data_IF_755137524625
#
_entry.id   IF_755137524625
#
_cell.length_a   1.000
_cell.length_b   1.000
_cell.length_c   1.000
_cell.angle_alpha   90.00
_cell.angle_beta   90.00
_cell.angle_gamma   90.00
#
_symmetry.space_group_name_H-M   'P 1'
#
loop_
_entity.id
_entity.type
_entity.pdbx_description
1 polymer ?
#
# COMPACT_ATOMS: atom_id res chain seq x y z
N UNK A 1 -10.81 6.53 4.00
CA UNK A 1 -11.33 6.80 2.34
C UNK A 1 -11.75 5.84 1.92
N UNK A 2 -12.95 5.77 1.00
CA UNK A 2 -13.80 4.22 0.55
C UNK A 2 -12.68 3.95 -1.34
N UNK A 3 -12.51 2.90 -0.74
CA UNK A 3 -11.77 2.12 -1.79
C UNK A 3 -12.54 2.44 -3.17
N UNK A 4 -11.93 2.73 -4.45
CA UNK A 4 -12.45 2.62 -5.28
C UNK A 4 -12.71 1.49 -5.74
N UNK A 5 -13.94 2.06 -6.03
CA UNK A 5 -14.70 0.25 -7.29
C UNK A 5 -13.77 -0.02 -8.22
N UNK A 6 -13.03 -0.82 -8.30
CA UNK A 6 -11.65 -1.54 -9.10
C UNK A 6 -12.79 -2.03 -10.35
N UNK A 7 -14.21 -2.10 -10.03
CA UNK A 7 -14.56 -2.56 -11.71
C UNK A 7 -15.41 -1.46 -12.15
N UNK A 8 -15.73 -0.06 -11.53
CA UNK A 8 -16.19 0.92 -11.46
C UNK A 8 -15.18 1.86 -12.40
N UNK A 9 -13.41 1.61 -11.74
CA UNK A 9 -12.40 2.44 -12.21
C UNK A 9 -11.95 1.74 -13.78
N UNK A 10 -12.06 0.65 -13.88
CA UNK A 10 -12.12 -0.63 -15.36
C UNK A 10 -13.07 0.07 -16.76
N UNK A 11 -14.58 0.38 -15.97
CA UNK A 11 -15.61 0.86 -16.56
C UNK A 11 -15.40 2.33 -17.50
N UNK A 12 -14.89 2.81 -16.27
CA UNK A 12 -14.56 4.37 -16.82
C UNK A 12 -13.43 4.56 -17.84
N UNK A 13 -12.30 3.71 -17.40
CA UNK A 13 -11.08 3.39 -18.20
C UNK A 13 -11.55 3.46 -19.52
N UNK A 14 -12.42 2.19 -19.58
CA UNK A 14 -12.60 1.76 -20.75
C UNK A 14 -13.53 2.79 -21.86
N UNK A 15 -14.40 3.68 -21.29
CA UNK A 15 -15.19 4.55 -21.75
C UNK A 15 -14.21 5.44 -22.35
N UNK A 16 -13.50 6.24 -21.34
CA UNK A 16 -12.12 7.42 -21.93
C UNK A 16 -11.62 6.34 -23.47
N UNK A 17 -11.15 5.55 -23.40
CA UNK A 17 -10.87 5.16 -24.52
C UNK A 17 -11.67 5.37 -25.87
N UNK A 18 -12.98 4.85 -25.25
CA UNK A 18 -13.99 3.91 -26.80
C UNK A 18 -14.43 5.68 -26.96
N UNK A 19 -14.03 7.10 -26.45
CA UNK A 19 -14.22 8.19 -26.40
C UNK A 19 -13.14 8.86 -27.21
N UNK A 20 -12.13 8.38 -26.84
CA UNK A 20 -10.83 9.21 -28.27
C UNK A 20 -10.65 8.15 -28.82
N UNK A 21 -11.04 7.44 -29.08
CA UNK A 21 -11.37 6.56 -30.34
C UNK A 21 -12.12 7.25 -31.59
N UNK A 22 -13.11 7.81 -30.96
CA UNK A 22 -13.91 8.81 -32.25
C UNK A 22 -13.66 10.64 -31.98
N UNK A 23 -12.93 11.41 -31.43
CA UNK A 23 -12.57 12.12 -31.29
C UNK A 23 -11.57 12.70 -32.20
N UNK A 24 -11.84 13.74 -33.41
CA UNK A 24 -11.21 14.29 -34.10
C UNK A 24 -9.61 15.05 -33.56
N UNK A 25 -10.58 16.02 -32.25
CA UNK A 25 -9.31 16.81 -31.66
C UNK A 25 -8.61 16.07 -30.55
N UNK A 26 -7.61 16.54 -31.54
CA UNK A 26 -6.12 15.73 -30.46
C UNK A 26 -6.30 16.13 -29.29
N UNK A 27 -6.24 17.58 -28.69
CA UNK A 27 -5.98 18.00 -27.29
C UNK A 27 -7.27 17.22 -26.51
N UNK A 28 -8.16 17.38 -27.09
CA UNK A 28 -9.42 16.39 -26.01
C UNK A 28 -8.87 15.00 -25.75
N UNK A 29 -8.80 14.12 -27.21
CA UNK A 29 -8.28 12.58 -27.58
C UNK A 29 -7.19 12.66 -26.55
N UNK A 30 -6.00 13.56 -25.94
CA UNK A 30 -4.97 13.35 -25.18
C UNK A 30 -5.32 13.48 -23.80
N UNK A 31 -6.36 13.90 -23.39
CA UNK A 31 -7.55 14.42 -21.78
C UNK A 31 -8.01 13.09 -22.05
N UNK A 32 -8.68 12.45 -22.69
CA UNK A 32 -9.47 11.20 -22.40
C UNK A 32 -8.64 9.87 -22.44
N UNK A 33 -7.06 10.15 -23.38
CA UNK A 33 -6.19 8.80 -22.73
C UNK A 33 -5.81 8.96 -20.98
N UNK A 34 -5.32 10.39 -21.23
CA UNK A 34 -4.83 10.83 -19.68
C UNK A 34 -5.81 10.07 -18.53
N UNK A 35 -6.94 10.69 -18.82
CA UNK A 35 -7.84 9.98 -17.79
C UNK A 35 -8.09 8.55 -17.54
N UNK A 36 -8.39 7.76 -19.12
CA UNK A 36 -8.08 6.31 -18.97
C UNK A 36 -7.02 6.03 -18.02
N UNK A 37 -5.87 5.93 -18.46
CA UNK A 37 -4.65 5.82 -17.47
C UNK A 37 -4.53 6.20 -16.18
N UNK A 38 -5.23 7.22 -15.90
CA UNK A 38 -5.33 7.52 -14.37
C UNK A 38 -6.04 6.66 -13.56
N UNK A 39 -7.50 6.32 -14.03
CA UNK A 39 -8.63 4.77 -14.21
C UNK A 39 -8.19 3.77 -13.54
N UNK A 40 -6.98 3.51 -14.59
CA UNK A 40 -6.25 2.35 -14.39
C UNK A 40 -5.58 1.99 -13.36
N UNK A 41 -4.44 3.47 -13.36
CA UNK A 41 -4.02 3.52 -12.25
C UNK A 41 -4.46 3.49 -10.78
N UNK A 42 -5.89 3.61 -10.51
CA UNK A 42 -6.94 3.15 -9.32
C UNK A 42 -7.68 2.03 -9.57
N UNK A 43 -7.66 1.36 -10.75
CA UNK A 43 -7.97 -0.11 -10.61
C UNK A 43 -6.52 -1.00 -10.33
N UNK A 44 -5.80 -0.38 -10.49
CA UNK A 44 -4.63 -1.64 -9.63
C UNK A 44 -3.56 -1.06 -9.57
N UNK A 45 -3.72 0.04 -8.15
CA UNK A 45 -3.21 1.02 -7.77
C UNK A 45 -3.27 0.23 -6.35
N UNK A 46 -2.47 -1.35 -6.63
CA UNK A 46 -2.52 -2.57 -5.11
C UNK A 46 -0.93 -2.91 -5.63
N UNK A 47 -0.14 -1.88 -4.94
CA UNK A 47 0.99 -1.93 -4.44
C UNK A 47 0.75 -2.07 -2.72
N UNK A 48 -0.06 -2.83 -2.06
CA UNK A 48 1.35 -3.41 -1.21
C UNK A 48 0.63 -5.10 -0.79
N UNK A 49 -0.29 -5.68 -1.04
CA UNK A 49 -0.59 -6.90 -0.28
C UNK A 49 -0.14 -8.15 -0.93
N UNK A 50 0.06 -8.12 -2.48
CA UNK A 50 1.06 -9.14 -2.90
C UNK A 50 2.59 -9.45 -2.32
N UNK A 51 2.92 -8.02 -2.54
CA UNK A 51 4.46 -7.35 -2.56
C UNK A 51 4.84 -7.49 -1.05
N UNK A 52 3.58 -7.00 0.24
CA UNK A 52 4.44 -7.36 1.45
C UNK A 52 4.09 -8.66 1.94
N UNK A 53 3.23 -9.54 0.95
CA UNK A 53 2.50 -10.93 1.33
C UNK A 53 4.25 -11.94 0.96
N UNK A 54 4.75 -11.10 -0.43
CA UNK A 54 6.05 -11.83 -0.67
C UNK A 54 7.41 -11.46 -0.15
N UNK A 55 7.39 -10.02 0.34
CA UNK A 55 8.52 -9.29 1.61
C UNK A 55 8.23 -10.25 3.03
N UNK A 56 7.60 -10.50 3.32
CA UNK A 56 6.93 -11.45 4.41
C UNK A 56 7.26 -12.72 4.49
N UNK A 57 6.63 -13.17 3.45
CA UNK A 57 7.39 -14.73 3.19
C UNK A 57 8.91 -14.87 2.98
N UNK A 58 9.54 -13.62 2.09
CA UNK A 58 11.17 -14.18 2.06
C UNK A 58 11.34 -13.51 3.57
N UNK A 59 11.05 -12.75 4.18
CA UNK A 59 11.97 -12.45 5.29
C UNK A 59 11.12 -13.28 6.83
N UNK A 60 10.27 -14.37 6.44
CA UNK A 60 9.94 -15.49 7.41
C UNK A 60 11.10 -16.15 6.98
N UNK A 61 11.51 -17.03 5.88
CA UNK A 61 12.01 -18.10 5.28
C UNK A 61 13.24 -17.25 5.71
N UNK A 62 13.91 -16.12 5.36
CA UNK A 62 15.66 -15.58 6.01
C UNK A 62 15.38 -16.16 7.67
N UNK A 63 14.44 -15.67 8.39
CA UNK A 63 14.49 -16.21 9.72
C UNK A 63 14.45 -17.32 10.26
N UNK A 64 13.70 -18.50 9.32
CA UNK A 64 13.89 -19.71 9.89
C UNK A 64 12.15 -20.12 10.90
N UNK A 65 11.13 -18.81 10.80
CA UNK A 65 10.30 -19.00 11.38
C UNK A 65 9.11 -19.42 10.19
N UNK A 66 8.21 -20.32 10.72
CA UNK A 66 7.65 -21.16 10.39
C UNK A 66 6.27 -20.33 10.09
N UNK A 67 5.68 -19.81 8.06
CA UNK A 67 4.72 -19.23 8.26
C UNK A 67 3.45 -19.34 8.36
N UNK A 68 3.12 -20.37 9.01
CA UNK A 68 1.93 -20.53 10.12
C UNK A 68 1.74 -19.82 11.36
N UNK A 69 3.10 -19.07 11.96
CA UNK A 69 2.52 -18.48 13.55
C UNK A 69 2.64 -17.18 13.16
N UNK A 70 2.65 -16.48 11.68
CA UNK A 70 2.52 -15.17 11.67
C UNK A 70 1.52 -14.18 12.05
N UNK A 71 -0.11 -15.17 12.30
CA UNK A 71 -1.06 -14.51 12.26
C UNK A 71 -2.41 -14.23 13.68
N UNK A 72 -0.62 -13.67 14.58
CA UNK A 72 -1.40 -13.53 15.74
C UNK A 72 -0.95 -11.58 15.68
N UNK A 73 -1.82 -10.77 16.09
CA UNK A 73 -2.19 -9.77 16.47
C UNK A 73 -1.37 -9.03 17.10
N UNK A 74 -0.07 -8.41 16.95
CA UNK A 74 1.05 -7.69 17.25
C UNK A 74 0.24 -6.91 18.62
N UNK A 75 0.22 -7.17 19.86
CA UNK A 75 -0.45 -6.35 20.97
C UNK A 75 0.89 -5.47 21.04
N UNK A 76 0.70 -4.10 20.42
CA UNK A 76 1.62 -2.96 21.32
C UNK A 76 1.25 -3.29 22.62
N UNK A 77 2.66 -3.69 23.21
CA UNK A 77 3.12 -3.35 24.58
C UNK A 77 3.65 -2.21 24.88
N UNK A 78 3.38 -0.85 25.68
CA UNK A 78 4.26 0.30 25.89
C UNK A 78 5.75 0.18 26.86
N UNK A 79 6.56 0.42 25.52
CA UNK A 79 7.93 0.74 25.98
C UNK A 79 7.94 1.36 27.23
N UNK A 80 7.65 1.00 28.59
CA UNK A 80 7.78 1.84 29.70
C UNK A 80 9.45 2.19 29.83
N UNK A 81 10.05 3.78 29.73
CA UNK A 81 10.92 4.34 29.61
C UNK A 81 11.35 4.52 31.27
N UNK A 82 12.77 3.35 31.52
CA UNK A 82 13.85 3.61 32.71
C UNK A 82 14.85 3.67 32.60
N UNK A 83 15.53 5.22 32.58
CA UNK A 83 16.71 5.31 33.21
C UNK A 83 16.32 6.22 34.36
N UNK A 84 16.94 4.96 35.40
CA UNK A 84 17.11 5.26 36.98
C UNK A 84 18.32 5.97 36.98
N UNK A 85 17.82 7.89 38.17
CA UNK A 85 18.32 8.59 39.01
C UNK A 85 18.78 7.70 39.61
N UNK A 86 20.01 8.60 40.43
CA UNK A 86 20.94 8.06 42.03
C UNK A 86 22.14 7.33 41.43
N UNK A 87 23.23 8.05 41.73
CA UNK A 87 23.26 8.45 43.55
C UNK A 87 24.52 9.31 43.80
N UNK A 88 24.36 10.20 44.61
CA UNK A 88 25.10 11.50 45.33
C UNK A 88 25.78 10.55 46.26
N UNK A 89 26.90 10.92 46.97
CA UNK A 89 27.82 11.02 48.25
C UNK A 89 28.11 10.33 48.98
N UNK A 90 29.29 9.80 49.60
CA UNK A 90 29.52 10.12 51.11
C UNK A 90 30.46 8.85 51.22
N UNK A 91 31.64 9.11 51.84
CA UNK A 91 32.45 8.77 52.98
C UNK A 91 33.16 7.24 53.52
N UNK A 92 34.16 6.95 53.28
CA UNK A 92 35.16 6.58 54.75
C UNK A 92 36.64 6.97 54.05
#
# INVERSE_FOLDING_TARGET
MAEPDRAHCRRAAAECVRLAGITSDIETKEILLTRAQEWLKLAYADHDDEFERLVGEFNAQQMGLDPTLARAPMQRQPMQQQQAKVRDKGES
#
